data_IF_742526211771
#
_entry.id   IF_742526211771
#
_cell.length_a   1.000
_cell.length_b   1.000
_cell.length_c   1.000
_cell.angle_alpha   90.00
_cell.angle_beta   90.00
_cell.angle_gamma   90.00
#
_symmetry.space_group_name_H-M   'P 1'
#
loop_
_entity.id
_entity.type
_entity.pdbx_description
1 polymer ?
#
# COMPACT_ATOMS: atom_id res chain seq x y z
N UNK A 1 -27.61 -2.64 44.32
CA UNK A 1 -27.88 -2.47 43.14
C UNK A 1 -27.70 -0.81 42.40
N UNK A 2 -26.33 -0.49 42.16
CA UNK A 2 -26.65 0.74 40.98
C UNK A 2 -25.72 0.90 39.95
N UNK A 3 -26.35 0.02 39.11
CA UNK A 3 -25.82 -0.08 37.56
C UNK A 3 -27.20 0.08 36.60
N UNK A 4 -27.21 1.20 36.60
CA UNK A 4 -29.07 0.99 35.35
C UNK A 4 -29.16 2.45 34.98
N UNK A 5 -28.31 3.68 34.87
CA UNK A 5 -29.23 5.01 34.03
C UNK A 5 -26.96 5.67 33.66
N UNK A 6 -26.71 5.33 33.08
CA UNK A 6 -25.70 5.79 32.02
C UNK A 6 -26.59 7.04 31.35
N UNK A 7 -26.08 8.12 31.57
CA UNK A 7 -26.84 9.47 30.77
C UNK A 7 -26.32 9.13 29.33
N UNK A 8 -27.29 9.53 28.71
CA UNK A 8 -27.15 9.40 27.09
C UNK A 8 -25.89 10.30 26.50
N UNK A 9 -25.75 11.39 27.48
CA UNK A 9 -24.41 11.72 26.88
C UNK A 9 -23.22 10.66 27.01
N UNK A 10 -23.09 10.54 28.24
CA UNK A 10 -21.84 8.94 28.43
C UNK A 10 -21.97 8.02 27.06
N UNK A 11 -23.42 7.46 26.85
CA UNK A 11 -23.70 6.44 25.58
C UNK A 11 -22.99 6.88 24.47
N UNK A 12 -23.18 8.19 24.52
CA UNK A 12 -23.01 8.97 23.33
C UNK A 12 -21.08 8.82 22.86
N UNK A 13 -20.79 9.19 23.65
CA UNK A 13 -18.97 9.40 24.08
C UNK A 13 -18.83 8.34 23.73
N UNK A 14 -19.12 7.24 24.63
CA UNK A 14 -18.62 5.76 24.81
C UNK A 14 -18.69 4.92 22.84
N UNK A 15 -20.24 5.35 22.46
CA UNK A 15 -19.89 5.06 20.99
C UNK A 15 -19.22 5.38 20.04
N UNK A 16 -18.79 6.82 20.25
CA UNK A 16 -18.59 7.80 19.56
C UNK A 16 -16.51 7.17 19.39
N UNK A 17 -16.27 7.26 20.71
CA UNK A 17 -15.23 6.53 21.23
C UNK A 17 -14.74 5.40 20.32
N UNK A 18 -15.57 4.01 20.62
CA UNK A 18 -15.97 2.52 19.69
C UNK A 18 -15.68 2.97 18.17
N UNK A 19 -16.36 3.37 17.69
CA UNK A 19 -16.43 4.19 16.41
C UNK A 19 -14.81 4.45 15.68
N UNK A 20 -14.37 5.46 16.58
CA UNK A 20 -13.19 6.42 16.75
C UNK A 20 -11.85 4.72 16.23
N UNK A 21 -12.21 4.02 17.26
CA UNK A 21 -11.20 2.87 17.64
C UNK A 21 -11.41 1.79 16.74
N UNK A 22 -12.78 1.60 16.07
CA UNK A 22 -12.53 0.70 15.17
C UNK A 22 -12.75 1.22 13.71
N UNK A 23 -12.45 2.76 13.22
CA UNK A 23 -11.77 2.99 12.26
C UNK A 23 -10.74 3.44 11.95
N UNK A 24 -9.77 3.15 13.24
CA UNK A 24 -8.38 3.43 13.54
C UNK A 24 -7.86 2.37 13.42
N UNK A 25 -7.94 1.03 14.11
CA UNK A 25 -8.12 -0.22 13.43
C UNK A 25 -7.88 -0.72 12.00
N UNK A 26 -8.89 -0.33 11.62
CA UNK A 26 -9.73 -0.66 9.87
C UNK A 26 -8.52 0.14 9.04
N UNK A 27 -8.08 1.51 9.28
CA UNK A 27 -7.42 2.11 8.46
C UNK A 27 -5.80 2.14 8.58
N UNK A 28 -5.84 1.73 9.90
CA UNK A 28 -4.48 1.03 10.31
C UNK A 28 -3.73 -0.43 9.55
N UNK A 29 -4.85 -1.35 9.66
CA UNK A 29 -5.24 -2.64 8.99
C UNK A 29 -4.49 -2.34 7.47
N UNK A 30 -4.93 -1.59 6.62
CA UNK A 30 -4.89 -1.69 5.15
C UNK A 30 -4.22 -0.53 5.08
N UNK A 31 -3.06 0.31 6.11
CA UNK A 31 -2.53 1.30 5.60
C UNK A 31 -1.07 0.08 5.46
N UNK A 32 -0.90 -0.88 6.63
CA UNK A 32 0.00 -1.91 6.75
C UNK A 32 -0.20 -3.03 6.18
N UNK A 33 -0.99 -3.32 5.15
CA UNK A 33 -1.41 -4.24 4.04
C UNK A 33 -0.60 -3.84 2.86
N UNK A 34 -1.16 -2.44 2.67
CA UNK A 34 -0.57 -1.71 1.53
C UNK A 34 0.91 -1.11 1.55
N UNK A 35 1.48 -1.07 2.94
CA UNK A 35 3.09 -0.79 2.47
C UNK A 35 3.44 -1.82 2.90
N UNK A 36 3.30 -3.64 3.45
CA UNK A 36 4.01 -4.86 3.08
C UNK A 36 4.08 -5.06 1.43
N UNK A 37 2.59 -5.04 0.87
CA UNK A 37 2.79 -4.73 -0.61
C UNK A 37 3.98 -4.00 -1.35
N UNK A 38 3.80 -2.44 -1.02
CA UNK A 38 4.84 -1.02 -0.94
C UNK A 38 6.34 -2.26 -0.55
N UNK A 39 6.85 -2.36 -0.08
CA UNK A 39 7.35 -3.26 0.15
C UNK A 39 8.72 -4.42 -0.37
N UNK A 40 7.79 -4.94 -0.77
CA UNK A 40 7.50 -6.15 -1.71
C UNK A 40 7.50 -5.30 -3.80
N UNK A 41 7.71 -4.95 -3.31
CA UNK A 41 7.48 -4.80 -5.64
C UNK A 41 6.18 -4.96 -5.55
N UNK A 42 5.16 -4.91 -4.92
CA UNK A 42 3.38 -5.68 -5.56
C UNK A 42 2.37 -4.57 -5.25
N UNK A 43 1.56 -4.91 -6.23
CA UNK A 43 0.33 -4.53 -6.29
C UNK A 43 -0.72 -5.29 -5.66
N UNK A 44 -1.87 -5.16 -5.35
CA UNK A 44 -3.19 -6.13 -4.91
C UNK A 44 -3.58 -7.02 -5.66
N UNK A 45 -3.25 -6.75 -7.03
CA UNK A 45 -3.66 -7.95 -7.98
C UNK A 45 -2.75 -8.54 -8.35
N UNK A 46 -1.35 -8.26 -8.28
CA UNK A 46 -0.21 -9.51 -8.10
C UNK A 46 0.04 -10.37 -7.46
N UNK A 47 -0.40 -9.49 -6.29
CA UNK A 47 -0.26 -10.68 -4.57
C UNK A 47 -1.57 -11.37 -4.63
N UNK A 48 -2.87 -11.50 -5.15
CA UNK A 48 -3.72 -11.84 -5.86
C UNK A 48 -3.04 -13.54 -6.80
N UNK A 49 -2.25 -13.24 -7.59
CA UNK A 49 -1.39 -13.92 -8.00
C UNK A 49 -0.46 -14.33 -7.96
N UNK A 50 -0.08 -13.70 -6.59
CA UNK A 50 1.50 -14.37 -6.13
C UNK A 50 2.92 -13.90 -7.02
N UNK A 51 2.71 -13.51 -7.84
CA UNK A 51 4.04 -12.81 -8.99
C UNK A 51 4.36 -11.76 -8.31
N UNK A 52 6.03 -11.92 -7.90
CA UNK A 52 6.77 -11.32 -7.19
C UNK A 52 7.85 -10.74 -8.17
N UNK A 53 7.60 -10.67 -9.42
CA UNK A 53 8.50 -10.33 -10.79
C UNK A 53 9.15 -8.63 -10.79
N UNK A 54 8.46 -7.53 -9.99
CA UNK A 54 9.26 -6.59 -9.52
C UNK A 54 9.72 -6.15 -8.42
N UNK A 55 9.61 -7.02 -7.88
CA UNK A 55 10.42 -6.87 -6.30
C UNK A 55 11.88 -6.65 -6.74
N UNK A 56 12.64 -5.38 -6.22
CA UNK A 56 14.12 -4.97 -6.36
C UNK A 56 14.75 -4.80 -5.00
N UNK A 57 14.04 -5.61 -4.06
CA UNK A 57 14.18 -4.75 -2.44
C UNK A 57 13.59 -3.71 -1.65
N UNK A 58 13.58 -3.74 -0.70
CA UNK A 58 12.48 -2.97 0.19
C UNK A 58 12.82 -1.50 -0.37
N UNK A 59 14.29 -1.44 -0.17
CA UNK A 59 14.57 0.05 -0.34
C UNK A 59 14.44 0.70 -1.74
N UNK A 60 14.28 -0.48 -3.28
CA UNK A 60 14.14 0.26 -4.33
C UNK A 60 12.97 0.18 -4.67
N UNK A 61 11.83 -0.63 -4.07
CA UNK A 61 10.51 -0.68 -4.04
C UNK A 61 9.86 0.85 -3.04
N UNK A 62 10.51 0.89 -2.35
CA UNK A 62 10.13 2.01 -1.33
C UNK A 62 10.20 3.31 -2.60
N UNK A 63 11.40 3.48 -2.74
CA UNK A 63 11.87 4.86 -3.89
C UNK A 63 11.21 4.44 -4.84
N UNK A 64 10.68 3.29 -5.90
CA UNK A 64 10.30 3.34 -6.79
C UNK A 64 8.31 3.75 -6.85
N UNK A 65 7.88 3.32 -5.50
CA UNK A 65 6.50 4.27 -5.12
C UNK A 65 6.52 5.40 -4.33
N UNK A 66 7.35 5.82 -3.39
CA UNK A 66 7.38 7.38 -2.86
C UNK A 66 8.40 8.21 -3.47
N UNK A 67 8.96 7.77 -4.87
CA UNK A 67 10.17 8.57 -4.98
C UNK A 67 11.49 9.00 -4.31
N UNK A 68 11.99 9.82 -4.71
CA UNK A 68 13.81 9.99 -4.22
C UNK A 68 13.51 10.92 -2.99
N UNK A 69 12.46 11.02 -2.52
CA UNK A 69 12.68 11.87 -1.00
C UNK A 69 11.77 11.29 -0.54
N UNK A 70 11.41 9.88 -0.59
CA UNK A 70 10.64 8.57 0.04
C UNK A 70 10.31 9.47 2.03
N UNK A 71 11.21 9.32 2.16
CA UNK A 71 11.26 9.68 4.04
C UNK A 71 10.89 10.82 3.80
N UNK A 72 10.81 12.16 3.24
CA UNK A 72 10.11 13.13 3.31
C UNK A 72 8.29 13.29 3.38
N UNK A 73 8.16 12.42 2.51
CA UNK A 73 6.76 12.02 1.80
C UNK A 73 5.98 11.25 3.25
N UNK A 74 6.53 10.69 4.22
CA UNK A 74 5.95 10.75 5.65
C UNK A 74 5.59 11.83 6.52
N UNK A 75 6.10 13.05 6.21
CA UNK A 75 6.40 14.17 7.33
C UNK A 75 4.87 14.60 6.33
N UNK A 76 4.65 14.87 5.00
CA UNK A 76 3.41 15.47 4.70
C UNK A 76 2.84 15.00 2.99
N UNK A 77 1.79 14.57 2.47
CA UNK A 77 2.09 14.43 1.12
C UNK A 77 2.09 15.61 0.20
N UNK A 78 1.58 17.23 0.52
CA UNK A 78 2.76 18.25 -0.15
C UNK A 78 4.34 18.58 -0.50
N UNK A 79 4.57 17.37 -0.12
CA UNK A 79 6.09 17.14 -0.02
C UNK A 79 6.00 16.92 -1.72
N UNK A 80 6.69 17.34 -2.85
CA UNK A 80 7.26 17.17 -3.98
C UNK A 80 8.24 15.86 -3.47
N UNK A 81 8.04 14.90 -4.18
CA UNK A 81 8.78 13.64 -4.56
C UNK A 81 9.01 12.81 -5.55
N UNK A 82 10.03 13.34 -6.33
CA UNK A 82 9.78 12.99 -7.59
C UNK A 82 10.14 11.47 -7.98
N UNK A 83 9.11 10.64 -8.87
CA UNK A 83 9.46 9.29 -9.18
C UNK A 83 10.75 9.17 -10.29
N UNK A 84 11.12 8.20 -9.93
CA UNK A 84 12.20 7.40 -11.19
C UNK A 84 11.45 7.20 -12.14
N UNK A 85 10.55 6.30 -12.01
CA UNK A 85 9.45 5.69 -13.65
C UNK A 85 8.93 6.41 -14.07
N UNK A 86 8.81 6.24 -15.22
CA UNK A 86 7.27 6.51 -16.19
C UNK A 86 6.31 6.11 -15.90
N UNK A 87 5.88 5.43 -15.07
CA UNK A 87 4.50 4.81 -15.06
C UNK A 87 4.09 3.81 -16.15
N UNK A 88 5.26 3.56 -17.08
CA UNK A 88 4.56 2.30 -18.17
C UNK A 88 6.05 1.19 -18.00
N UNK A 89 7.24 1.81 -17.72
CA UNK A 89 8.04 0.46 -17.98
C UNK A 89 8.75 0.57 -16.61
N UNK A 90 8.66 -0.89 -16.13
CA UNK A 90 8.88 -1.35 -14.86
C UNK A 90 10.48 -2.37 -15.16
N UNK A 91 10.98 -2.12 -13.68
CA UNK A 91 12.05 -3.00 -14.26
C UNK A 91 11.85 -4.49 -13.20
N UNK A 92 12.69 -5.63 -13.76
CA UNK A 92 12.05 -6.92 -13.41
C UNK A 92 13.39 -7.78 -13.15
N UNK A 93 12.91 -8.38 -11.90
CA UNK A 93 14.39 -9.65 -12.07
C UNK A 93 14.38 -10.52 -13.01
N UNK A 94 13.39 -10.83 -13.64
CA UNK A 94 14.01 -11.35 -15.23
C UNK A 94 14.22 -10.66 -16.06
N UNK A 95 15.29 -11.04 -17.01
CA UNK A 95 15.00 -10.38 -18.18
C UNK A 95 13.92 -10.47 -18.82
N UNK A 96 13.21 -10.28 -19.41
CA UNK A 96 12.21 -10.02 -20.53
C UNK A 96 12.78 -10.77 -21.64
N UNK A 97 13.06 -12.37 -22.09
CA UNK A 97 13.60 -13.10 -22.80
C UNK A 97 12.42 -12.82 -23.90
N UNK A 98 12.60 -11.68 -24.99
CA UNK A 98 12.00 -11.18 -26.15
C UNK A 98 11.81 -13.08 -26.51
N UNK A 99 10.51 -13.62 -26.76
CA UNK A 99 10.00 -15.13 -27.03
C UNK A 99 10.16 -14.01 -28.39
N UNK A 100 10.99 -14.95 -29.24
CA UNK A 100 10.89 -14.86 -30.47
C UNK A 100 9.55 -14.78 -31.50
N UNK A 101 9.04 -13.40 -31.97
CA UNK A 101 7.60 -13.87 -32.31
C UNK A 101 7.45 -14.39 -33.71
N UNK A 102 6.79 -15.48 -33.34
CA UNK A 102 6.43 -16.90 -34.01
C UNK A 102 5.43 -16.41 -35.04
N UNK A 103 5.25 -15.92 -36.21
CA UNK A 103 4.08 -16.05 -37.13
C UNK A 103 3.56 -17.54 -37.21
N UNK A 104 2.26 -17.42 -37.24
CA UNK A 104 1.14 -17.97 -36.87
C UNK A 104 0.63 -18.59 -38.69
N UNK A 105 1.71 -18.99 -39.11
CA UNK A 105 1.47 -19.64 -40.83
C UNK A 105 0.07 -20.59 -40.58
N UNK A 106 -0.68 -19.44 -41.62
CA UNK A 106 -2.03 -19.76 -42.34
C UNK A 106 -1.87 -20.44 -43.34
#
# INVERSE_FOLDING_TARGET
>A
MLQGQVSAVTFAYAFMADVCVVGFLFCSGFLLFHSLLTLRGQTTKEWFGESHQYDLGWHCNLREALGERWHLVWLSPLIASPLPGDGVTFQSKAPQAELPFRPSNF
#
